data_IF_977134506225
#
_entry.id   IF_977134506225
#
_cell.length_a   1.000
_cell.length_b   1.000
_cell.length_c   1.000
_cell.angle_alpha   90.00
_cell.angle_beta   90.00
_cell.angle_gamma   90.00
#
_symmetry.space_group_name_H-M   'P 1'
#
loop_
_entity.id
_entity.type
_entity.pdbx_description
1 polymer ?
#
# COMPACT_ATOMS: atom_id res chain seq x y z
N UNK A 1 -6.61 1.49 20.61
CA UNK A 1 -7.65 1.49 21.06
C UNK A 1 -7.99 0.79 22.38
N UNK A 2 -8.28 -0.18 22.31
CA UNK A 2 -8.40 -1.35 24.03
C UNK A 2 -7.30 -0.96 24.79
N UNK A 3 -6.09 -0.73 24.51
CA UNK A 3 -5.28 -0.79 25.41
C UNK A 3 -4.84 0.35 25.58
N UNK A 4 -5.36 1.77 24.92
CA UNK A 4 -5.27 3.13 25.47
C UNK A 4 -6.34 3.05 26.26
N UNK A 5 -7.64 2.47 26.58
CA UNK A 5 -9.18 2.62 27.37
C UNK A 5 -8.56 2.10 28.88
N UNK A 6 -7.50 1.02 28.34
CA UNK A 6 -7.49 0.35 29.62
C UNK A 6 -6.13 1.51 30.48
N UNK A 7 -5.38 1.83 30.13
CA UNK A 7 -4.33 2.98 30.49
C UNK A 7 -4.87 4.07 30.97
N UNK A 8 -6.15 4.37 29.96
CA UNK A 8 -6.81 5.72 30.88
C UNK A 8 -7.90 5.51 32.09
N UNK A 9 -8.28 3.67 32.03
CA UNK A 9 -9.13 3.46 33.22
C UNK A 9 -8.36 3.15 34.57
N UNK A 10 -6.76 2.85 34.30
CA UNK A 10 -6.00 2.60 35.00
C UNK A 10 -4.91 3.86 35.56
N UNK A 11 -5.32 5.21 34.46
CA UNK A 11 -4.42 6.57 35.13
C UNK A 11 -2.35 5.78 35.13
N UNK A 12 -1.75 5.21 34.19
CA UNK A 12 -0.94 4.69 33.64
C UNK A 12 -0.75 5.71 32.72
N UNK A 13 0.66 6.29 32.81
CA UNK A 13 1.38 7.27 32.60
C UNK A 13 2.31 6.43 31.50
N UNK A 14 2.52 6.62 30.33
CA UNK A 14 3.10 6.39 29.49
C UNK A 14 4.45 7.03 29.25
N UNK A 15 5.55 6.37 29.01
CA UNK A 15 7.03 7.04 28.99
C UNK A 15 6.83 7.88 27.60
N UNK A 16 7.91 9.10 26.89
CA UNK A 16 8.00 9.05 25.99
C UNK A 16 8.27 8.92 25.00
N UNK A 17 9.04 7.72 25.13
CA UNK A 17 9.64 6.88 23.67
C UNK A 17 8.77 5.96 23.39
N UNK A 18 8.14 5.35 24.47
CA UNK A 18 6.66 4.77 24.40
C UNK A 18 6.05 5.36 23.22
N UNK A 19 5.57 6.64 23.67
CA UNK A 19 4.54 7.48 23.17
C UNK A 19 5.21 7.28 21.71
N UNK A 20 5.80 7.64 21.14
CA UNK A 20 6.52 7.97 19.55
C UNK A 20 6.77 6.55 19.24
N UNK A 21 7.43 5.78 19.48
CA UNK A 21 7.08 4.53 19.29
C UNK A 21 5.69 3.92 18.76
N UNK A 22 4.69 4.24 19.72
CA UNK A 22 3.50 3.69 18.79
C UNK A 22 3.02 4.62 17.88
N UNK A 23 3.28 6.13 17.89
CA UNK A 23 3.27 6.71 17.10
C UNK A 23 3.47 6.38 15.26
N UNK A 24 4.91 5.41 15.87
CA UNK A 24 5.47 5.54 14.51
C UNK A 24 4.47 4.21 13.81
N UNK A 25 4.32 3.24 15.08
CA UNK A 25 3.24 2.39 14.73
C UNK A 25 1.79 2.84 13.79
N UNK A 26 1.54 3.58 14.27
CA UNK A 26 0.35 4.56 14.08
C UNK A 26 -0.03 4.89 12.48
N UNK A 27 1.66 5.47 12.52
CA UNK A 27 1.60 6.59 11.11
C UNK A 27 1.39 5.11 10.00
N UNK A 28 2.42 4.26 10.39
CA UNK A 28 2.15 3.40 9.26
C UNK A 28 1.05 2.60 9.45
N UNK A 29 0.52 2.42 9.96
CA UNK A 29 -0.34 1.97 10.02
C UNK A 29 -2.06 2.71 9.08
N UNK A 30 -1.76 3.78 9.13
CA UNK A 30 -2.37 5.29 8.67
C UNK A 30 -2.00 5.26 6.94
N UNK A 31 -0.79 5.25 6.75
CA UNK A 31 -0.37 5.08 5.54
C UNK A 31 -0.81 3.59 4.92
N UNK A 32 -0.54 2.16 5.37
CA UNK A 32 -1.27 1.48 5.17
C UNK A 32 -2.72 0.99 4.64
N UNK A 33 -3.64 1.74 5.66
CA UNK A 33 -4.81 1.55 5.46
C UNK A 33 -5.63 2.34 4.46
N UNK A 34 -5.38 3.39 4.12
CA UNK A 34 -5.22 4.22 3.51
C UNK A 34 -5.09 4.02 1.68
N UNK A 35 -4.11 3.17 1.42
CA UNK A 35 -3.77 2.44 0.73
C UNK A 35 -4.50 1.25 0.00
N UNK A 36 -4.59 0.68 0.72
CA UNK A 36 -5.31 -0.71 0.88
C UNK A 36 -6.78 -0.68 0.98
N UNK A 37 -7.66 0.74 1.74
CA UNK A 37 -8.74 0.64 1.50
C UNK A 37 -9.10 1.39 0.28
N UNK A 38 -8.44 2.02 -0.58
CA UNK A 38 -8.55 3.26 -2.02
C UNK A 38 -7.88 1.74 -2.90
N UNK A 39 -7.31 1.20 -3.06
CA UNK A 39 -7.03 0.07 -4.35
C UNK A 39 -7.60 -1.19 -3.89
N UNK A 40 -7.86 -1.76 -3.08
CA UNK A 40 -8.00 -3.06 -2.45
C UNK A 40 -9.39 -3.41 -1.97
N UNK A 41 -10.53 -1.96 -1.68
CA UNK A 41 -11.55 -2.33 -0.98
C UNK A 41 -12.39 -1.47 -2.70
N UNK A 42 -11.86 -0.34 -3.40
CA UNK A 42 -12.47 0.13 -4.03
C UNK A 42 -12.16 0.10 -5.35
N UNK A 43 -10.76 -0.11 -5.86
CA UNK A 43 -10.89 0.08 -6.99
C UNK A 43 -11.26 -0.85 -8.27
N UNK A 44 -11.68 -1.81 -7.49
CA UNK A 44 -12.53 -2.77 -8.10
C UNK A 44 -14.49 -2.24 -9.00
N UNK A 45 -14.23 -1.01 -8.20
CA UNK A 45 -15.67 -0.56 -8.52
C UNK A 45 -15.59 0.03 -9.38
N UNK A 46 -14.71 0.57 -10.42
CA UNK A 46 -14.21 1.60 -11.13
C UNK A 46 -13.53 0.85 -12.44
N UNK A 47 -12.28 0.10 -11.73
CA UNK A 47 -11.57 -0.23 -12.99
C UNK A 47 -11.92 -1.29 -13.62
N UNK A 48 -11.65 -1.78 -14.67
CA UNK A 48 -12.21 -3.03 -15.68
C UNK A 48 -11.01 -3.93 -16.31
N UNK A 49 -10.98 -4.80 -15.67
CA UNK A 49 -9.69 -5.27 -15.47
C UNK A 49 -9.43 -6.27 -17.02
N UNK A 50 -10.36 -6.55 -17.82
CA UNK A 50 -10.42 -7.58 -19.41
C UNK A 50 -10.67 -5.75 -20.10
N UNK A 51 -11.17 -4.84 -19.66
CA UNK A 51 -10.77 -3.92 -20.73
C UNK A 51 -9.16 -3.73 -20.94
N UNK A 52 -8.53 -3.25 -19.81
CA UNK A 52 -7.62 -2.91 -19.62
C UNK A 52 -6.71 -3.43 -20.44
N UNK A 53 -6.83 -5.04 -21.01
CA UNK A 53 -6.61 -5.90 -22.30
C UNK A 53 -6.49 -4.72 -23.57
N UNK A 54 -7.05 -3.96 -23.66
CA UNK A 54 -7.78 -3.09 -25.11
C UNK A 54 -6.73 -2.23 -24.93
N UNK A 55 -5.53 -1.46 -23.52
CA UNK A 55 -4.91 -0.69 -24.13
C UNK A 55 -3.67 -0.64 -24.92
N UNK A 56 -3.09 0.44 -25.46
CA UNK A 56 -1.85 0.93 -26.29
C UNK A 56 -0.98 0.81 -25.18
N UNK A 57 0.12 -0.01 -25.10
CA UNK A 57 1.26 0.16 -23.40
C UNK A 57 2.03 1.60 -24.02
N UNK A 58 2.35 1.63 -25.20
CA UNK A 58 3.11 3.38 -25.15
C UNK A 58 2.04 4.46 -24.73
N UNK A 59 0.07 4.52 -24.87
CA UNK A 59 -0.03 5.99 -24.71
C UNK A 59 -0.26 5.55 -23.22
N UNK A 60 0.12 4.31 -22.45
CA UNK A 60 -0.23 4.13 -21.10
C UNK A 60 0.61 4.57 -20.50
N UNK A 61 2.26 4.24 -20.70
CA UNK A 61 3.63 4.73 -20.65
C UNK A 61 3.55 6.02 -20.75
N UNK A 62 2.82 6.53 -21.75
CA UNK A 62 2.91 8.30 -22.07
C UNK A 62 1.87 9.03 -20.58
N UNK A 63 0.66 8.70 -20.50
CA UNK A 63 -0.19 9.12 -19.50
C UNK A 63 0.32 8.85 -18.53
N UNK A 64 0.55 8.00 -17.90
CA UNK A 64 1.47 7.41 -16.41
C UNK A 64 2.53 8.91 -16.32
N UNK A 65 3.59 8.40 -16.98
CA UNK A 65 4.47 9.64 -17.33
C UNK A 65 4.12 10.44 -17.22
N UNK A 66 2.85 11.51 -17.34
CA UNK A 66 2.72 12.71 -17.45
C UNK A 66 1.80 12.99 -16.27
N UNK A 67 1.52 11.62 -15.68
CA UNK A 67 0.59 12.40 -13.85
C UNK A 67 1.72 11.94 -12.90
N UNK A 68 3.04 11.10 -12.84
CA UNK A 68 3.61 11.59 -12.16
C UNK A 68 5.26 10.34 -13.03
N UNK A 69 6.31 10.66 -11.69
CA UNK A 69 7.40 10.35 -12.36
C UNK A 69 8.15 8.87 -11.23
N UNK A 70 6.84 8.11 -11.13
CA UNK A 70 6.61 6.63 -11.26
C UNK A 70 7.83 5.82 -11.91
N UNK A 71 9.00 5.27 -11.64
CA UNK A 71 9.66 4.35 -12.50
C UNK A 71 9.11 3.32 -13.28
N UNK A 72 7.81 2.24 -12.41
CA UNK A 72 7.10 1.52 -13.25
C UNK A 72 6.16 1.96 -14.01
N UNK A 73 6.64 2.44 -15.21
CA UNK A 73 5.73 3.22 -15.76
C UNK A 73 6.22 3.24 -17.57
N UNK A 74 6.85 2.00 -17.60
CA UNK A 74 7.39 1.85 -19.12
C UNK A 74 6.52 1.45 -19.54
N UNK A 75 6.47 1.34 -21.17
CA UNK A 75 6.12 0.44 -22.00
C UNK A 75 5.92 -0.65 -22.32
N UNK A 76 7.26 -1.31 -22.02
CA UNK A 76 7.48 -2.85 -21.32
C UNK A 76 7.15 -3.19 -20.42
N UNK A 77 6.91 -2.62 -19.06
CA UNK A 77 6.61 -2.84 -18.02
C UNK A 77 4.69 -2.94 -18.25
N UNK A 78 4.09 -2.08 -18.92
CA UNK A 78 3.03 -2.80 -19.45
C UNK A 78 2.47 -3.43 -20.34
N UNK A 79 3.57 -3.82 -21.16
CA UNK A 79 3.18 -4.80 -22.51
C UNK A 79 3.30 -6.22 -21.57
N UNK A 80 4.03 -6.46 -21.00
CA UNK A 80 3.78 -7.47 -19.76
C UNK A 80 3.33 -7.61 -18.86
N UNK A 81 2.85 -6.95 -17.81
CA UNK A 81 1.51 -6.89 -17.32
C UNK A 81 0.30 -7.02 -18.35
N UNK A 82 -0.22 -7.00 -19.21
CA UNK A 82 -0.93 -7.10 -19.82
C UNK A 82 -0.91 -8.48 -20.21
N UNK A 83 0.24 -9.16 -20.95
CA UNK A 83 0.39 -10.55 -21.34
C UNK A 83 0.36 -11.55 -20.30
N UNK A 84 0.55 -10.94 -18.63
CA UNK A 84 0.11 -11.78 -17.68
C UNK A 84 -1.33 -11.85 -17.40
N UNK A 85 -1.79 -10.56 -17.47
CA UNK A 85 -3.08 -10.49 -17.33
C UNK A 85 -4.46 -11.24 -18.12
N UNK A 86 -3.66 -10.83 -19.98
CA UNK A 86 -4.31 -12.16 -20.82
C UNK A 86 -4.28 -13.57 -20.75
N UNK A 87 -3.42 -13.95 -19.83
CA UNK A 87 -3.28 -15.54 -19.82
C UNK A 87 -4.30 -15.89 -18.53
N UNK A 88 -4.15 -14.71 -17.47
CA UNK A 88 -5.16 -14.97 -16.45
C UNK A 88 -6.89 -14.79 -16.92
N UNK A 89 -7.07 -14.12 -18.11
CA UNK A 89 -8.26 -14.04 -18.23
C UNK A 89 -8.99 -15.08 -19.20
N UNK A 90 -7.82 -15.32 -19.80
CA UNK A 90 -8.24 -17.19 -20.45
C UNK A 90 -8.22 -18.10 -20.46
N UNK A 91 -7.94 -18.22 -19.00
CA UNK A 91 -7.94 -19.23 -17.61
C UNK A 91 -9.11 -19.34 -17.39
N UNK A 92 -10.40 -18.29 -17.53
CA UNK A 92 -11.48 -18.22 -16.87
C UNK A 92 -11.41 -17.84 -15.59
N UNK A 93 -10.34 -18.03 -14.46
CA UNK A 93 -10.82 -17.61 -13.40
C UNK A 93 -10.25 -16.45 -12.99
N UNK A 94 -10.77 -15.52 -13.19
CA UNK A 94 -10.69 -14.00 -12.73
C UNK A 94 -10.89 -13.53 -11.28
N UNK A 95 -12.14 -14.56 -11.16
CA UNK A 95 -12.63 -14.19 -9.29
C UNK A 95 -12.74 -13.06 -9.53
N UNK A 96 -12.47 -11.99 -8.35
CA UNK A 96 -13.07 -10.85 -8.10
C UNK A 96 -12.74 -9.60 -9.58
N UNK A 97 -11.37 -10.17 -10.12
CA UNK A 97 -11.29 -9.57 -11.22
C UNK A 97 -12.08 -9.50 -12.62
N UNK A 98 -13.62 -10.47 -12.00
CA UNK A 98 -14.45 -10.03 -13.23
C UNK A 98 -15.74 -9.39 -13.24
N UNK A 99 -15.00 -8.03 -12.18
CA UNK A 99 -15.84 -7.40 -11.72
C UNK A 99 -16.62 -6.00 -13.14
N UNK A 100 -15.82 -5.84 -14.02
CA UNK A 100 -16.69 -4.72 -14.72
C UNK A 100 -17.78 -6.14 -15.94
N UNK A 101 -18.54 -7.20 -15.45
CA UNK A 101 -19.19 -7.90 -16.08
C UNK A 101 -20.77 -7.46 -15.93
N UNK A 102 -20.93 -6.49 -14.68
CA UNK A 102 -22.20 -5.67 -14.31
C UNK A 102 -22.34 -4.54 -15.16
N UNK A 103 -21.51 -3.66 -15.99
CA UNK A 103 -22.34 -2.82 -17.22
C UNK A 103 -22.40 -2.17 -16.12
N UNK A 104 -21.90 -1.43 -15.05
CA UNK A 104 -21.86 -0.72 -14.46
C UNK A 104 -21.50 0.60 -14.92
N UNK A 105 -22.89 2.20 -14.54
CA UNK A 105 -22.16 2.94 -14.74
C UNK A 105 -21.00 3.61 -14.61
N UNK A 106 -20.32 3.32 -13.58
CA UNK A 106 -18.85 3.45 -12.73
C UNK A 106 -17.93 3.37 -13.84
N UNK A 107 -17.50 1.75 -14.58
CA UNK A 107 -17.15 1.77 -15.54
C UNK A 107 -16.50 2.45 -17.02
N UNK A 108 -15.96 3.39 -16.74
CA UNK A 108 -16.13 4.55 -17.55
C UNK A 108 -14.41 4.90 -18.12
N UNK A 109 -13.71 4.62 -17.77
CA UNK A 109 -12.12 4.98 -17.97
C UNK A 109 -11.80 4.01 -18.92
N UNK A 110 -11.00 5.02 -19.76
CA UNK A 110 -10.54 4.33 -20.66
C UNK A 110 -9.75 3.23 -20.74
N UNK A 111 -9.00 2.43 -21.42
CA UNK A 111 -8.14 1.56 -21.81
C UNK A 111 -7.34 1.48 -20.80
N UNK A 112 -6.25 2.77 -21.41
CA UNK A 112 -5.20 2.98 -20.62
C UNK A 112 -5.18 3.25 -19.00
N UNK A 113 -6.13 4.06 -19.28
CA UNK A 113 -6.69 4.24 -17.66
C UNK A 113 -6.48 2.56 -16.34
N UNK A 114 -7.66 1.91 -16.96
CA UNK A 114 -7.79 0.53 -16.50
C UNK A 114 -6.79 0.02 -15.99
N UNK A 115 -5.59 -0.48 -17.51
CA UNK A 115 -4.35 -0.63 -17.07
C UNK A 115 -3.12 -0.24 -16.01
N UNK A 116 -3.34 1.48 -15.94
CA UNK A 116 -2.50 1.75 -14.81
C UNK A 116 -3.45 1.39 -13.05
N UNK A 117 -4.80 1.64 -13.04
CA UNK A 117 -5.27 1.81 -12.17
C UNK A 117 -4.94 0.06 -12.02
N UNK A 118 -4.99 -1.19 -12.68
CA UNK A 118 -5.03 -2.46 -12.55
C UNK A 118 -3.38 -2.45 -11.72
N UNK A 119 -2.37 -2.03 -12.49
CA UNK A 119 -0.89 -2.07 -12.42
C UNK A 119 -1.05 -1.41 -11.05
N UNK A 120 -1.20 -0.16 -10.59
CA UNK A 120 -0.80 0.29 -9.14
C UNK A 120 -1.46 -0.43 -8.08
N UNK A 121 -2.91 -1.13 -8.20
CA UNK A 121 -3.76 -2.15 -7.33
C UNK A 121 -2.34 -3.53 -7.45
N UNK A 122 -1.80 -4.02 -8.49
CA UNK A 122 -1.04 -4.90 -8.03
C UNK A 122 0.43 -4.67 -7.21
N UNK A 123 0.83 -3.60 -7.71
CA UNK A 123 1.98 -2.86 -6.88
C UNK A 123 1.54 -2.11 -5.50
N UNK A 124 0.20 -2.44 -5.06
CA UNK A 124 -0.09 -1.77 -3.93
C UNK A 124 0.08 -3.04 -3.02
N UNK A 125 -0.31 -4.48 -3.70
CA UNK A 125 -0.48 -5.39 -2.85
C UNK A 125 1.37 -5.91 -2.57
N UNK A 126 1.89 -5.61 -3.34
CA UNK A 126 3.46 -5.50 -3.01
C UNK A 126 3.60 -4.86 -1.80
N UNK A 127 3.90 -3.15 -2.00
CA UNK A 127 3.89 -2.12 -1.27
C UNK A 127 3.27 -2.85 0.24
N UNK A 128 2.15 -2.80 0.28
CA UNK A 128 1.80 -3.41 1.50
C UNK A 128 2.37 -4.46 2.50
N UNK A 129 3.06 -5.06 2.25
CA UNK A 129 3.93 -6.43 2.72
C UNK A 129 5.20 -5.57 2.98
N UNK A 130 5.90 -4.40 2.59
CA UNK A 130 7.22 -3.61 3.42
C UNK A 130 6.39 -3.05 4.49
N UNK A 131 5.66 -1.90 4.19
CA UNK A 131 5.40 -1.01 5.07
C UNK A 131 4.95 -2.01 6.51
N UNK A 132 4.15 -3.19 6.49
CA UNK A 132 3.51 -3.52 7.82
C UNK A 132 5.01 -4.28 8.92
N UNK A 133 6.09 -4.20 8.12
CA UNK A 133 7.16 -4.61 8.58
C UNK A 133 7.68 -3.78 10.00
N UNK A 134 7.32 -2.72 9.89
CA UNK A 134 6.96 -0.99 10.66
C UNK A 134 6.58 -1.85 12.00
N UNK A 135 5.30 -2.68 12.04
CA UNK A 135 4.22 -2.93 12.97
C UNK A 135 5.07 -4.24 13.76
N UNK A 136 6.05 -5.37 12.83
CA UNK A 136 6.59 -6.53 13.42
C UNK A 136 7.62 -5.78 13.91
N UNK A 137 8.49 -4.70 13.77
CA UNK A 137 9.63 -4.37 14.37
C UNK A 137 9.59 -3.80 15.50
N UNK A 138 8.35 -3.18 15.34
CA UNK A 138 8.33 -2.51 17.31
C UNK A 138 6.87 -2.64 18.13
N UNK A 139 6.15 -4.01 17.13
CA UNK A 139 4.77 -4.37 17.93
C UNK A 139 4.92 -6.34 17.76
N UNK A 140 6.01 -6.48 17.15
CA UNK A 140 6.59 -8.70 17.48
C UNK A 140 4.98 -8.69 15.89
N UNK A 141 4.82 -8.32 15.42
CA UNK A 141 3.84 -9.02 14.26
C UNK A 141 2.68 -7.73 14.01
N UNK A 142 2.02 -8.43 12.81
CA UNK A 142 1.24 -8.31 11.74
C UNK A 142 -0.19 -9.17 11.17
N UNK A 143 -1.47 -9.08 11.55
CA UNK A 143 -2.04 -7.65 11.73
C UNK A 143 -1.67 -7.71 13.98
N UNK A 144 -2.68 -6.73 13.94
CA UNK A 144 -2.38 -6.68 15.50
C UNK A 144 -1.39 -6.58 16.51
N UNK A 145 -0.13 -5.57 15.84
CA UNK A 145 0.98 -5.28 16.74
C UNK A 145 0.46 -4.87 18.22
N UNK A 146 1.41 -5.32 19.08
CA UNK A 146 1.44 -4.70 20.41
C UNK A 146 1.59 -3.72 21.13
N UNK A 147 0.68 -2.89 21.44
CA UNK A 147 0.83 -1.42 22.03
C UNK A 147 1.24 -1.33 22.79
N UNK A 148 1.52 -2.32 23.58
CA UNK A 148 1.24 -2.13 25.33
C UNK A 148 2.62 -1.38 25.65
N UNK A 149 2.60 -0.38 26.30
CA UNK A 149 3.61 0.18 27.07
C UNK A 149 4.79 0.79 25.57
N UNK A 150 4.10 1.01 24.46
CA UNK A 150 4.89 1.22 23.19
C UNK A 150 5.61 0.14 22.50
N UNK A 151 5.20 -1.34 22.82
CA UNK A 151 5.33 -2.67 21.54
C UNK A 151 5.68 -3.73 22.50
N UNK A 152 6.34 -4.06 21.61
CA UNK A 152 7.52 -5.34 22.19
C UNK A 152 8.88 -4.71 23.15
N UNK A 153 9.01 -5.04 23.96
CA UNK A 153 9.65 -4.68 25.18
C UNK A 153 11.25 -4.59 24.46
N UNK A 154 11.30 -3.60 23.28
CA UNK A 154 12.78 -3.73 23.10
C UNK A 154 13.90 -2.36 23.94
N UNK A 155 14.91 -3.25 24.36
CA UNK A 155 15.88 -1.99 24.93
C UNK A 155 16.53 -1.37 23.68
N UNK A 156 16.38 0.33 23.29
CA UNK A 156 16.89 0.90 22.47
C UNK A 156 18.52 0.69 22.56
N UNK A 157 19.22 0.24 22.02
CA UNK A 157 20.58 0.29 22.37
C UNK A 157 21.33 -0.17 21.28
N UNK A 158 22.40 0.38 20.80
CA UNK A 158 23.31 0.29 19.95
C UNK A 158 23.92 -0.75 19.37
N UNK A 159 24.20 -1.74 20.84
CA UNK A 159 24.93 -2.81 20.93
C UNK A 159 24.19 -4.13 20.79
N UNK A 160 23.71 -4.10 21.31
CA UNK A 160 22.31 -5.70 20.91
C UNK A 160 22.12 -5.72 19.45
N UNK A 161 22.10 -6.73 19.26
CA UNK A 161 21.39 -7.31 17.79
C UNK A 161 20.03 -7.56 18.17
N UNK A 162 19.64 -8.33 19.08
CA UNK A 162 18.21 -8.15 19.26
C UNK A 162 17.46 -6.91 20.24
N UNK A 163 17.98 -5.87 20.05
CA UNK A 163 17.17 -4.80 20.21
C UNK A 163 16.98 -3.71 19.38
N UNK A 164 16.46 -2.68 18.89
CA UNK A 164 16.58 -1.89 18.51
C UNK A 164 17.81 -0.62 18.53
N UNK A 165 18.63 -1.30 17.36
CA UNK A 165 19.89 -0.35 17.20
C UNK A 165 19.54 0.54 15.90
N UNK A 166 20.83 0.67 15.63
CA UNK A 166 20.98 1.88 14.49
C UNK A 166 20.80 1.26 13.02
N UNK A 167 21.26 0.20 13.22
CA UNK A 167 21.03 -0.89 11.50
C UNK A 167 19.16 -0.69 11.61
N UNK A 168 18.65 -1.47 12.74
CA UNK A 168 17.02 -1.56 12.71
C UNK A 168 16.56 0.06 12.33
N UNK A 169 16.82 0.81 13.01
CA UNK A 169 16.51 2.40 12.84
C UNK A 169 16.43 3.08 11.42
N UNK A 170 17.56 2.47 10.45
CA UNK A 170 18.09 2.94 9.63
C UNK A 170 17.00 2.13 8.28
N UNK A 171 16.67 0.85 9.16
CA UNK A 171 15.13 -0.07 8.02
C UNK A 171 14.43 0.79 8.33
N UNK A 172 13.76 1.60 9.59
CA UNK A 172 12.17 1.42 9.70
C UNK A 172 12.34 3.15 8.62
N UNK A 173 13.45 3.76 9.26
CA UNK A 173 13.30 5.15 8.03
C UNK A 173 13.35 4.90 6.63
N UNK A 174 14.31 3.60 5.82
CA UNK A 174 14.28 2.88 4.82
C UNK A 174 12.58 2.47 4.43
N UNK A 175 11.78 2.14 5.05
CA UNK A 175 10.73 1.50 4.85
C UNK A 175 9.44 2.55 4.57
N UNK A 176 9.37 3.62 5.65
CA UNK A 176 8.57 5.05 5.80
C UNK A 176 9.12 5.67 4.55
N UNK A 177 10.27 6.23 3.73
CA UNK A 177 10.26 6.66 3.05
C UNK A 177 10.46 5.73 1.84
N UNK A 178 10.26 4.61 1.28
CA UNK A 178 9.62 3.79 0.36
C UNK A 178 8.10 4.33 0.69
N UNK A 179 7.16 3.99 1.34
CA UNK A 179 6.06 4.25 1.87
C UNK A 179 5.83 5.57 1.53
N UNK A 180 6.02 6.36 1.64
CA UNK A 180 6.05 8.10 1.59
C UNK A 180 5.83 8.10 -0.26
N UNK A 181 6.88 7.71 -0.87
CA UNK A 181 7.05 7.75 -2.41
C UNK A 181 6.29 6.66 -3.10
N UNK A 182 5.22 6.02 -2.66
CA UNK A 182 4.31 5.44 -3.34
C UNK A 182 2.87 5.94 -3.54
N UNK A 183 3.19 6.85 -1.93
CA UNK A 183 1.85 7.37 -1.62
C UNK A 183 2.14 9.06 -2.56
N UNK A 184 3.19 9.27 -2.69
CA UNK A 184 3.05 10.89 -3.38
C UNK A 184 3.13 10.31 -5.03
N UNK A 185 3.91 9.45 -5.67
CA UNK A 185 3.93 9.10 -6.94
C UNK A 185 3.03 8.22 -7.55
N UNK A 186 2.12 7.63 -6.75
CA UNK A 186 0.87 6.36 -7.00
C UNK A 186 -0.25 6.48 -6.30
N UNK A 187 -0.46 6.86 -5.39
CA UNK A 187 -1.85 6.82 -4.67
C UNK A 187 -2.67 8.06 -4.24
N UNK A 188 -1.58 9.54 -4.35
CA UNK A 188 -2.56 10.65 -4.28
C UNK A 188 -2.49 11.24 -5.80
N UNK A 189 -1.31 10.74 -6.93
CA UNK A 189 -2.24 10.58 -8.62
C UNK A 189 -3.37 10.06 -8.54
N UNK A 190 -3.85 8.97 -8.40
CA UNK A 190 -4.67 8.30 -8.73
C UNK A 190 -5.91 8.65 -7.87
N UNK A 191 -5.90 9.08 -6.90
CA UNK A 191 -7.29 9.23 -5.94
C UNK A 191 -7.36 11.29 -6.46
N UNK A 192 -6.77 11.59 -7.02
CA UNK A 192 -7.03 12.77 -7.92
C UNK A 192 -7.65 12.62 -9.23
N UNK A 193 -6.84 12.17 -9.96
CA UNK A 193 -7.65 11.83 -11.32
C UNK A 193 -8.47 10.73 -11.59
N UNK A 194 -9.03 10.06 -10.01
CA UNK A 194 -10.33 9.26 -10.03
C UNK A 194 -11.92 10.65 -9.40
N UNK A 195 -11.28 11.05 -8.55
CA UNK A 195 -12.34 12.25 -8.34
C UNK A 195 -12.16 13.34 -8.65
N UNK A 196 -11.58 13.56 -9.78
CA UNK A 196 -11.98 14.77 -10.86
C UNK A 196 -13.08 14.19 -11.86
#
# INVERSE_FOLDING_TARGET
>A
TSVRCVEDALDIVIPPNAEMVRNIMFCAQYMHDHVVHFYHLHAMDWVDVVNALKADPKKTSELAQSISKWPKSSPGYFSDLQKRIGKFVESGQLGIFSNGYWGHSAYKLPAEVNLIGLAHYLEALEWQKEIVKVHTIFGGKNPHPNYLVGGMACAITTDDVSGLNAERLAYVEQLLKQGKEFIEQVYIPDLMAIAS
#
